data_IF_900783866589
#
_entry.id   IF_900783866589
#
_cell.length_a   1.000
_cell.length_b   1.000
_cell.length_c   1.000
_cell.angle_alpha   90.00
_cell.angle_beta   90.00
_cell.angle_gamma   90.00
#
_symmetry.space_group_name_H-M   'P 1'
#
loop_
_entity.id
_entity.type
_entity.pdbx_description
1 polymer ?
#
# COMPACT_ATOMS: atom_id res chain seq x y z
N UNK A 1 -13.63 -0.36 14.37
CA UNK A 1 -12.52 -1.17 13.35
C UNK A 1 -11.77 -0.35 12.26
N UNK A 2 -10.39 -0.56 12.13
CA UNK A 2 -9.62 0.41 11.46
C UNK A 2 -9.16 -0.02 10.20
N UNK A 3 -9.35 1.30 9.12
CA UNK A 3 -9.26 0.74 7.88
C UNK A 3 -8.93 2.16 7.07
N UNK A 4 -7.15 1.75 6.86
CA UNK A 4 -6.63 2.53 5.86
C UNK A 4 -6.73 2.65 4.10
N UNK A 5 -6.66 3.75 3.64
CA UNK A 5 -6.60 3.93 2.41
C UNK A 5 -6.45 4.93 1.50
N UNK A 6 -6.17 5.48 0.33
CA UNK A 6 -5.55 5.99 -0.56
C UNK A 6 -6.28 6.76 -0.69
N UNK A 7 -5.79 8.42 -1.14
CA UNK A 7 -6.85 9.08 -1.40
C UNK A 7 -7.89 9.33 -2.09
N UNK A 8 -8.04 7.84 -2.92
CA UNK A 8 -9.14 7.71 -3.78
C UNK A 8 -10.50 7.75 -2.84
N UNK A 9 -10.18 7.07 -2.00
CA UNK A 9 -11.33 7.23 -0.83
C UNK A 9 -11.94 8.52 0.36
N UNK A 10 -11.29 9.44 -0.31
CA UNK A 10 -11.33 10.71 0.66
C UNK A 10 -13.11 10.48 0.45
N UNK A 11 -13.89 10.36 1.44
CA UNK A 11 -15.15 10.65 1.82
C UNK A 11 -15.95 9.46 2.12
N UNK A 12 -14.94 8.35 2.23
CA UNK A 12 -15.98 6.75 2.48
C UNK A 12 -16.41 7.04 3.66
N UNK A 13 -15.70 7.33 5.02
CA UNK A 13 -16.30 7.92 6.23
C UNK A 13 -18.27 8.29 5.98
N UNK A 14 -18.33 9.11 4.82
CA UNK A 14 -19.56 9.42 4.72
C UNK A 14 -21.04 8.67 3.97
N UNK A 15 -20.16 7.47 3.72
CA UNK A 15 -21.22 6.54 2.32
C UNK A 15 -22.70 6.29 3.49
N UNK A 16 -23.49 6.23 3.29
CA UNK A 16 -24.39 5.82 4.10
C UNK A 16 -24.57 4.17 4.39
N UNK A 17 -23.96 3.48 3.53
CA UNK A 17 -23.21 1.53 3.67
C UNK A 17 -22.31 1.96 5.18
N UNK A 18 -21.66 2.90 6.09
CA UNK A 18 -20.93 2.59 6.76
C UNK A 18 -21.94 3.47 7.72
N UNK A 19 -22.77 4.25 7.74
CA UNK A 19 -23.65 4.91 9.09
C UNK A 19 -23.92 4.19 10.65
N UNK A 20 -23.49 3.21 10.44
CA UNK A 20 -24.14 2.35 11.68
C UNK A 20 -22.56 1.30 11.66
N UNK A 21 -21.64 1.84 11.15
CA UNK A 21 -20.38 1.20 11.73
C UNK A 21 -19.49 2.11 12.16
N UNK A 22 -19.16 1.46 13.42
CA UNK A 22 -17.99 2.31 14.21
C UNK A 22 -16.44 1.98 13.28
N UNK A 23 -15.89 3.10 12.32
CA UNK A 23 -14.58 2.60 11.64
C UNK A 23 -14.25 3.81 12.14
N UNK A 24 -12.63 4.05 12.17
CA UNK A 24 -11.42 4.70 12.67
C UNK A 24 -10.60 4.78 10.93
N UNK A 25 -11.46 5.46 9.97
CA UNK A 25 -10.80 5.98 9.07
C UNK A 25 -9.44 6.83 8.76
N UNK A 26 -8.52 6.27 8.18
CA UNK A 26 -7.16 6.37 7.96
C UNK A 26 -7.23 6.60 6.58
N UNK A 27 -7.64 7.58 6.21
CA UNK A 27 -7.49 7.97 4.49
C UNK A 27 -6.38 8.92 4.48
N UNK A 28 -5.58 8.46 3.16
CA UNK A 28 -4.52 9.45 2.45
C UNK A 28 -5.15 10.96 2.48
N UNK A 29 -4.35 11.68 3.14
CA UNK A 29 -4.35 13.31 3.15
C UNK A 29 -3.82 13.64 1.41
N UNK A 30 -4.49 14.64 0.81
CA UNK A 30 -4.14 15.49 -0.74
C UNK A 30 -2.87 16.45 0.20
N UNK A 31 -1.73 16.46 -0.46
CA UNK A 31 -0.87 18.06 -0.33
C UNK A 31 -1.73 19.33 -0.01
N UNK A 32 -2.57 19.34 -1.03
CA UNK A 32 -3.75 20.94 -1.08
C UNK A 32 -4.43 20.87 0.17
N UNK A 33 -4.50 19.92 1.11
CA UNK A 33 -5.34 20.31 2.13
C UNK A 33 -4.46 20.61 3.63
N UNK A 34 -3.50 20.74 4.00
CA UNK A 34 -2.68 21.03 4.23
C UNK A 34 -1.55 22.07 4.03
N UNK A 35 -1.05 22.24 3.49
CA UNK A 35 -0.24 23.44 2.52
C UNK A 35 -1.05 24.82 3.22
N UNK A 36 -2.23 25.16 3.18
CA UNK A 36 -2.55 25.76 3.64
C UNK A 36 -2.45 26.35 4.81
N UNK A 37 -2.17 25.30 6.08
CA UNK A 37 -0.98 25.82 6.85
C UNK A 37 0.07 26.58 6.89
N UNK A 38 0.86 26.92 5.61
CA UNK A 38 1.72 27.59 5.94
C UNK A 38 3.14 26.59 6.18
N UNK A 39 4.34 26.66 5.16
CA UNK A 39 5.18 25.55 5.16
C UNK A 39 6.02 25.80 6.42
N UNK A 40 6.33 26.79 6.84
CA UNK A 40 6.85 27.16 8.22
C UNK A 40 6.10 26.23 9.78
N UNK A 41 4.86 26.65 9.59
CA UNK A 41 3.85 26.06 10.72
C UNK A 41 4.19 24.63 11.44
N UNK A 42 4.19 24.46 12.26
CA UNK A 42 4.00 23.23 13.13
C UNK A 42 3.34 21.88 12.70
N UNK A 43 2.15 22.45 12.43
CA UNK A 43 0.74 21.45 12.00
C UNK A 43 1.56 21.00 10.73
N UNK A 44 1.63 22.13 9.69
CA UNK A 44 2.47 21.09 8.37
C UNK A 44 3.28 20.14 8.84
N UNK A 45 4.18 20.54 9.39
CA UNK A 45 5.16 19.61 9.53
C UNK A 45 4.64 18.32 10.13
N UNK A 46 3.81 18.29 10.94
CA UNK A 46 3.31 16.99 11.36
C UNK A 46 2.21 16.15 10.87
N UNK A 47 1.93 17.05 10.16
CA UNK A 47 0.64 16.29 9.07
C UNK A 47 1.54 15.89 7.81
N UNK A 48 2.39 16.65 7.31
CA UNK A 48 3.42 15.90 6.13
C UNK A 48 4.40 14.59 7.16
N UNK A 49 4.36 14.62 8.25
CA UNK A 49 5.41 13.10 8.82
C UNK A 49 4.55 12.23 9.03
N UNK A 50 3.10 12.69 9.30
CA UNK A 50 2.06 11.33 9.10
C UNK A 50 1.56 10.83 7.67
N UNK A 51 1.78 12.15 7.23
CA UNK A 51 1.34 11.12 5.52
C UNK A 51 2.51 10.40 4.98
N UNK A 52 3.41 11.16 5.47
CA UNK A 52 5.16 10.35 5.26
C UNK A 52 5.02 8.75 5.33
N UNK A 53 4.50 8.69 6.82
CA UNK A 53 4.69 7.31 7.70
C UNK A 53 3.83 6.57 6.88
N UNK A 54 2.18 6.91 6.50
CA UNK A 54 1.42 6.33 5.55
C UNK A 54 1.89 6.01 4.23
N UNK A 55 2.63 6.67 3.44
CA UNK A 55 3.58 6.32 2.32
C UNK A 55 4.47 4.99 2.27
N UNK A 56 5.17 5.33 3.20
CA UNK A 56 5.95 4.32 3.84
C UNK A 56 5.40 2.63 4.10
N UNK A 57 4.91 2.81 5.07
CA UNK A 57 3.64 1.91 4.84
C UNK A 57 3.24 1.13 3.55
N UNK A 58 2.79 1.74 2.34
CA UNK A 58 2.06 1.45 1.32
C UNK A 58 3.44 1.16 0.75
N UNK A 59 4.73 2.01 0.53
CA UNK A 59 5.40 1.25 -0.24
C UNK A 59 5.91 -0.37 0.26
N UNK A 60 5.68 -0.33 1.25
CA UNK A 60 6.00 -2.17 2.31
C UNK A 60 5.66 -2.90 0.98
N UNK A 61 3.96 -2.81 1.22
CA UNK A 61 3.36 -4.04 0.09
C UNK A 61 3.19 -3.73 -0.76
N UNK A 62 3.22 -2.42 -1.97
CA UNK A 62 3.75 -2.35 -3.21
C UNK A 62 4.66 -3.01 -3.72
N UNK A 63 6.07 -2.78 -2.84
CA UNK A 63 7.27 -3.29 -3.30
C UNK A 63 6.99 -4.78 -4.17
N UNK A 64 6.62 -6.03 -3.08
CA UNK A 64 6.23 -6.95 -3.68
C UNK A 64 5.40 -7.41 -5.12
N UNK A 65 4.27 -6.48 -5.24
CA UNK A 65 3.46 -6.46 -6.63
C UNK A 65 4.18 -5.86 -7.61
N UNK A 66 4.71 -4.81 -7.16
CA UNK A 66 6.34 -4.21 -8.47
C UNK A 66 6.95 -5.64 -9.02
N UNK A 67 7.43 -6.58 -7.86
CA UNK A 67 8.28 -7.48 -8.54
C UNK A 67 7.37 -8.63 -9.39
N UNK A 68 6.23 -8.87 -9.13
CA UNK A 68 5.12 -9.34 -9.55
C UNK A 68 4.73 -9.07 -11.00
N UNK A 69 4.40 -7.80 -10.95
CA UNK A 69 3.57 -7.21 -12.03
C UNK A 69 4.53 -6.60 -12.79
N UNK A 70 5.83 -6.51 -12.44
CA UNK A 70 6.41 -5.49 -13.46
C UNK A 70 7.90 -6.66 -14.20
N UNK A 71 8.55 -7.54 -13.14
CA UNK A 71 9.67 -7.95 -12.96
C UNK A 71 9.76 -9.57 -13.79
N UNK A 72 8.05 -9.86 -13.02
CA UNK A 72 7.79 -11.44 -13.73
C UNK A 72 6.70 -11.45 -14.71
N UNK A 73 6.36 -9.69 -15.06
CA UNK A 73 5.25 -9.54 -16.15
C UNK A 73 4.04 -10.13 -15.88
N UNK A 74 3.88 -10.35 -14.63
CA UNK A 74 2.63 -10.94 -14.03
C UNK A 74 1.02 -9.71 -14.50
N UNK A 75 0.98 -9.30 -15.40
CA UNK A 75 0.16 -8.18 -15.68
C UNK A 75 -1.49 -8.22 -16.33
N UNK A 76 -1.49 -9.65 -16.54
CA UNK A 76 -2.78 -10.55 -16.54
C UNK A 76 -2.82 -11.85 -16.15
N UNK A 77 -4.15 -12.58 -15.70
CA UNK A 77 -4.25 -13.85 -15.46
C UNK A 77 -3.88 -14.54 -16.40
N UNK A 78 -2.86 -16.08 -16.54
CA UNK A 78 -3.07 -16.77 -17.51
C UNK A 78 -3.98 -17.82 -17.57
N UNK A 79 -4.60 -18.78 -16.64
CA UNK A 79 -4.88 -19.67 -16.65
C UNK A 79 -7.07 -19.57 -16.24
N UNK A 80 -7.36 -20.16 -17.45
CA UNK A 80 -8.87 -20.23 -17.20
C UNK A 80 -9.20 -21.20 -15.66
N UNK A 81 -9.78 -20.82 -14.44
CA UNK A 81 -10.70 -21.15 -13.02
C UNK A 81 -9.52 -20.15 -12.23
N UNK A 82 -10.25 -19.77 -11.05
CA UNK A 82 -9.75 -18.94 -9.87
C UNK A 82 -8.80 -20.16 -9.17
N UNK A 83 -9.05 -21.48 -8.89
CA UNK A 83 -8.27 -22.07 -8.27
C UNK A 83 -6.37 -22.09 -8.83
N UNK A 84 -6.47 -22.22 -10.23
CA UNK A 84 -4.88 -22.34 -11.21
C UNK A 84 -4.38 -20.57 -10.73
N UNK A 85 -5.52 -19.75 -10.87
CA UNK A 85 -4.36 -18.60 -10.94
C UNK A 85 -4.08 -18.60 -9.56
N UNK A 86 -5.12 -19.01 -8.38
CA UNK A 86 -4.54 -18.92 -7.03
C UNK A 86 -3.32 -19.35 -6.56
N UNK A 87 -2.82 -20.96 -7.38
CA UNK A 87 -1.67 -21.45 -6.84
C UNK A 87 -0.79 -20.28 -7.22
N UNK A 88 -0.77 -19.85 -9.14
CA UNK A 88 -0.02 -19.12 -9.92
C UNK A 88 0.48 -18.08 -8.88
N UNK A 89 -0.17 -17.09 -8.49
CA UNK A 89 -0.11 -16.07 -7.44
C UNK A 89 0.79 -16.52 -6.04
N UNK A 90 0.09 -17.35 -5.88
CA UNK A 90 1.18 -17.79 -4.33
C UNK A 90 2.62 -18.45 -4.74
N UNK A 91 3.05 -19.31 -5.98
CA UNK A 91 4.38 -19.01 -6.44
C UNK A 91 4.95 -18.09 -6.51
N UNK A 92 4.00 -17.16 -7.65
CA UNK A 92 5.22 -16.06 -7.83
C UNK A 92 5.32 -15.01 -6.54
N UNK A 93 4.59 -15.18 -5.16
CA UNK A 93 4.71 -14.29 -4.14
C UNK A 93 5.80 -15.14 -3.40
N UNK A 94 5.93 -16.37 -3.67
CA UNK A 94 7.00 -17.06 -2.75
C UNK A 94 8.47 -17.00 -3.53
N UNK A 95 8.26 -16.91 -4.84
CA UNK A 95 9.43 -16.46 -5.74
C UNK A 95 10.04 -15.02 -5.18
N UNK A 96 8.37 -14.19 -5.08
CA UNK A 96 9.36 -12.70 -5.11
C UNK A 96 9.21 -12.17 -3.93
N UNK A 97 9.25 -12.94 -2.58
CA UNK A 97 10.13 -12.77 -1.40
C UNK A 97 11.64 -13.61 -1.49
N UNK A 98 11.68 -14.27 -2.33
CA UNK A 98 13.22 -15.14 -2.79
C UNK A 98 13.97 -14.44 -3.42
N UNK A 99 13.75 -13.75 -3.83
CA UNK A 99 13.81 -12.08 -4.70
C UNK A 99 14.76 -11.16 -4.38
N UNK A 100 13.26 -11.14 -3.11
CA UNK A 100 13.74 -9.65 -2.51
C UNK A 100 14.71 -9.96 -1.02
N UNK A 101 14.24 -11.12 -0.21
CA UNK A 101 15.10 -11.50 0.53
C UNK A 101 17.07 -11.74 -0.18
N UNK A 102 17.08 -12.01 -1.63
CA UNK A 102 18.40 -12.36 -1.49
C UNK A 102 19.53 -11.25 -1.70
N UNK A 103 18.91 -9.49 -1.42
CA UNK A 103 20.21 -8.62 -0.70
C UNK A 103 20.66 -8.89 -0.08
N UNK A 104 19.54 -9.78 1.58
CA UNK A 104 19.94 -10.01 2.77
C UNK A 104 20.33 -11.28 3.07
N UNK A 105 20.53 -12.31 2.32
CA UNK A 105 21.16 -13.34 2.11
C UNK A 105 22.73 -12.94 1.39
N UNK A 106 22.95 -12.17 0.64
CA UNK A 106 24.19 -12.29 -0.04
C UNK A 106 24.84 -11.48 0.89
N UNK A 107 24.36 -10.48 1.99
CA UNK A 107 24.65 -9.55 2.79
C UNK A 107 25.20 -9.92 4.16
N UNK A 108 25.29 -11.13 4.09
CA UNK A 108 25.29 -12.38 5.31
C UNK A 108 26.14 -13.28 5.42
N UNK A 109 26.59 -13.27 3.80
CA UNK A 109 27.26 -14.45 3.69
C UNK A 109 28.49 -13.99 2.98
N UNK A 110 29.03 -12.45 3.25
CA UNK A 110 29.67 -11.71 2.85
C UNK A 110 30.60 -11.25 4.06
#
# INVERSE_FOLDING_TARGET
>A
TYVSGDAGYTGAAKRPEHAERDVIWSIAARPSSYKQHGEGSVLYRVKRKIEYAKAQLRAKVEHPFQVIKVRFNHRKVRYRGLEKNTAQLFSLFGLANLMLAKRYLQQAAG
#
